data_IF_238238470493
#
_entry.id   IF_238238470493
#
_cell.length_a   1.000
_cell.length_b   1.000
_cell.length_c   1.000
_cell.angle_alpha   90.00
_cell.angle_beta   90.00
_cell.angle_gamma   90.00
#
_symmetry.space_group_name_H-M   'P 1'
#
loop_
_entity.id
_entity.type
_entity.pdbx_description
1 polymer ?
#
# COMPACT_ATOMS: atom_id res chain seq x y z
N UNK A 1 32.90 -20.91 40.44
CA UNK A 1 31.52 -20.33 40.07
C UNK A 1 32.10 -19.61 38.40
N UNK A 2 30.55 -20.66 37.63
CA UNK A 2 30.43 -20.82 36.24
C UNK A 2 29.19 -20.23 35.97
N UNK A 3 28.73 -18.99 35.46
CA UNK A 3 27.68 -18.58 35.20
C UNK A 3 26.74 -19.59 34.09
N UNK A 4 25.70 -20.30 34.59
CA UNK A 4 24.89 -20.98 33.77
C UNK A 4 24.50 -20.25 32.57
N UNK A 5 24.14 -20.71 31.42
CA UNK A 5 23.84 -20.57 30.16
C UNK A 5 22.40 -20.11 30.22
N UNK A 6 21.25 -19.39 30.04
CA UNK A 6 19.87 -19.15 30.19
C UNK A 6 19.00 -18.72 29.41
N UNK A 7 19.41 -18.37 28.20
CA UNK A 7 18.55 -17.76 27.10
C UNK A 7 18.68 -18.07 25.34
N UNK A 8 18.36 -19.60 25.61
CA UNK A 8 18.37 -19.87 24.16
C UNK A 8 17.41 -20.93 23.95
N UNK A 9 15.83 -20.68 24.48
CA UNK A 9 14.45 -21.06 24.59
C UNK A 9 13.36 -20.28 24.84
N UNK A 10 13.91 -19.81 23.54
CA UNK A 10 12.19 -19.01 22.98
C UNK A 10 12.55 -19.05 20.92
N UNK A 11 12.94 -19.63 20.35
CA UNK A 11 12.69 -20.44 19.07
C UNK A 11 12.33 -21.10 18.77
N UNK A 12 11.32 -22.06 19.14
CA UNK A 12 11.09 -23.56 18.95
C UNK A 12 9.42 -23.69 19.04
N UNK A 13 8.84 -22.82 18.62
CA UNK A 13 7.47 -23.20 18.20
C UNK A 13 6.50 -22.58 17.28
N UNK A 14 7.14 -22.97 16.23
CA UNK A 14 6.91 -22.85 14.89
C UNK A 14 6.77 -23.49 13.77
N UNK A 15 6.86 -25.04 14.50
CA UNK A 15 6.88 -26.16 13.58
C UNK A 15 5.68 -26.85 13.76
N UNK A 16 4.17 -26.84 13.82
CA UNK A 16 2.63 -27.61 13.98
C UNK A 16 1.61 -26.65 12.98
N UNK A 17 1.74 -26.70 11.75
CA UNK A 17 1.03 -26.80 10.46
C UNK A 17 1.64 -27.82 9.48
N UNK A 18 1.03 -28.48 9.99
CA UNK A 18 1.19 -29.78 9.34
C UNK A 18 -0.44 -29.61 8.25
N UNK A 19 -0.25 -29.76 7.10
CA UNK A 19 -1.75 -30.43 6.12
C UNK A 19 -2.39 -31.37 6.85
N UNK A 20 -4.00 -31.20 7.19
CA UNK A 20 -5.14 -32.36 7.06
C UNK A 20 -4.85 -32.56 5.78
N UNK A 21 -4.84 -33.74 5.39
CA UNK A 21 -4.67 -34.72 4.10
C UNK A 21 -6.14 -35.38 4.76
N UNK A 22 -7.53 -35.06 4.14
CA UNK A 22 -8.98 -35.71 4.51
C UNK A 22 -9.00 -36.74 3.47
N UNK A 23 -8.39 -37.63 4.19
CA UNK A 23 -9.18 -39.21 3.90
C UNK A 23 -10.56 -39.34 4.31
N UNK A 24 -11.05 -39.46 2.44
CA UNK A 24 -12.60 -40.00 2.94
C UNK A 24 -12.23 -41.54 2.65
N UNK A 25 -12.73 -42.40 3.26
CA UNK A 25 -12.64 -43.61 3.55
C UNK A 25 -14.18 -44.12 3.93
N UNK A 26 -14.90 -44.69 3.19
CA UNK A 26 -15.83 -45.49 3.55
C UNK A 26 -17.60 -45.64 4.45
N UNK A 27 -18.29 -45.27 3.94
CA UNK A 27 -19.65 -46.18 4.10
C UNK A 27 -20.39 -45.93 2.59
N UNK A 28 -21.38 -46.94 2.02
CA UNK A 28 -21.20 -48.34 1.93
C UNK A 28 -22.50 -48.82 1.06
N UNK A 29 -21.84 -49.97 0.54
CA UNK A 29 -22.63 -50.65 -0.32
C UNK A 29 -23.90 -50.89 -0.24
N UNK A 30 -24.45 -50.59 -1.26
CA UNK A 30 -26.08 -51.53 -1.84
C UNK A 30 -26.17 -51.46 -3.09
N UNK A 31 -25.24 -52.83 -3.39
CA UNK A 31 -26.22 -53.22 -4.70
C UNK A 31 -27.65 -53.08 -6.23
N UNK A 32 -27.17 -52.76 -6.80
CA UNK A 32 -28.11 -53.40 -7.94
C UNK A 32 -27.26 -53.08 -9.34
N UNK A 33 -27.13 -54.40 -10.52
CA UNK A 33 -26.74 -54.26 -11.37
C UNK A 33 -26.91 -53.68 -12.46
N UNK A 34 -26.14 -52.88 -13.00
CA UNK A 34 -26.28 -52.73 -15.30
C UNK A 34 -25.07 -52.79 -15.77
N UNK A 35 -25.35 -54.15 -16.73
CA UNK A 35 -24.34 -54.34 -17.39
C UNK A 35 -23.06 -53.67 -17.94
N UNK A 36 -21.43 -54.10 -18.43
CA UNK A 36 -20.85 -53.52 -19.01
C UNK A 36 -20.80 -52.64 -20.66
N UNK A 37 -19.75 -52.28 -20.69
CA UNK A 37 -18.90 -52.44 -21.54
C UNK A 37 -17.32 -51.99 -21.06
N UNK A 38 -16.69 -52.54 -21.17
CA UNK A 38 -14.98 -52.68 -21.12
C UNK A 38 -14.38 -52.19 -22.55
N UNK A 39 -14.15 -50.29 -22.09
CA UNK A 39 -12.79 -49.71 -22.76
C UNK A 39 -11.26 -50.20 -22.03
N UNK A 40 -10.75 -50.82 -22.47
CA UNK A 40 -9.59 -50.63 -22.48
C UNK A 40 -8.77 -49.47 -22.71
N UNK A 41 -8.28 -48.18 -22.11
CA UNK A 41 -7.73 -47.24 -22.65
C UNK A 41 -5.98 -47.28 -21.85
N UNK A 42 -5.05 -47.75 -22.66
CA UNK A 42 -3.95 -47.66 -22.20
C UNK A 42 -3.53 -46.46 -21.58
N UNK A 43 -2.96 -46.02 -20.35
CA UNK A 43 -2.24 -44.84 -20.21
C UNK A 43 -1.07 -45.36 -19.76
N UNK A 44 -0.44 -44.86 -20.71
CA UNK A 44 1.30 -44.54 -20.59
C UNK A 44 2.00 -44.01 -19.75
N UNK A 45 2.57 -44.92 -18.58
CA UNK A 45 2.85 -44.67 -17.08
C UNK A 45 4.46 -43.53 -17.90
N UNK A 46 4.17 -42.05 -17.75
CA UNK A 46 5.01 -40.88 -17.80
C UNK A 46 5.81 -41.19 -16.30
N UNK A 47 7.11 -41.65 -16.57
CA UNK A 47 8.24 -41.74 -15.28
C UNK A 47 8.71 -40.27 -15.02
N UNK A 48 8.19 -39.33 -14.14
CA UNK A 48 8.32 -38.37 -13.51
C UNK A 48 9.67 -38.51 -12.70
N UNK A 49 10.68 -37.72 -12.99
CA UNK A 49 11.85 -37.94 -12.22
C UNK A 49 11.84 -37.16 -10.66
N UNK A 50 12.94 -37.37 -9.92
CA UNK A 50 12.06 -36.85 -8.35
C UNK A 50 13.21 -35.32 -8.37
N UNK A 51 11.97 -34.41 -7.84
CA UNK A 51 12.35 -33.10 -7.83
C UNK A 51 12.51 -32.90 -6.33
N UNK A 52 13.64 -32.94 -5.73
CA UNK A 52 15.01 -32.99 -5.24
C UNK A 52 15.81 -32.43 -5.19
N UNK A 53 16.39 -30.91 -5.22
CA UNK A 53 17.78 -30.67 -5.16
C UNK A 53 17.87 -29.37 -5.56
N UNK A 54 17.29 -28.30 -5.43
CA UNK A 54 16.90 -27.30 -6.05
C UNK A 54 16.23 -25.96 -5.60
N UNK A 55 16.44 -25.90 -4.26
CA UNK A 55 15.94 -24.42 -3.84
C UNK A 55 16.70 -24.43 -2.23
N UNK A 56 17.75 -24.78 -1.94
CA UNK A 56 18.40 -23.93 -1.11
C UNK A 56 20.17 -23.30 -1.46
N UNK A 57 19.94 -22.14 -1.98
CA UNK A 57 21.04 -21.56 -1.86
C UNK A 57 20.98 -19.75 -1.66
N UNK A 58 20.14 -19.39 -2.13
CA UNK A 58 19.66 -17.82 -2.07
C UNK A 58 19.59 -17.05 -0.84
N UNK A 59 19.72 -17.45 0.62
CA UNK A 59 19.14 -16.27 1.68
C UNK A 59 20.88 -16.57 2.51
N UNK A 60 21.67 -15.95 2.21
CA UNK A 60 22.88 -15.29 2.80
C UNK A 60 23.32 -13.94 2.33
N UNK A 61 22.44 -13.12 2.78
CA UNK A 61 22.63 -11.36 2.65
C UNK A 61 22.49 -10.69 3.72
N UNK A 62 23.79 -10.63 4.30
CA UNK A 62 24.49 -9.66 4.95
C UNK A 62 23.22 -8.87 5.34
N UNK A 63 22.98 -8.59 6.91
CA UNK A 63 22.84 -7.43 7.83
C UNK A 63 23.59 -7.03 8.28
N UNK A 64 24.26 -5.46 7.74
CA UNK A 64 24.47 -4.82 8.79
C UNK A 64 23.64 -3.90 10.17
N UNK A 65 24.36 -3.74 11.40
CA UNK A 65 23.15 -3.17 12.05
C UNK A 65 23.01 -2.09 11.95
N UNK A 66 22.03 -1.43 12.23
CA UNK A 66 21.65 -0.03 12.42
C UNK A 66 21.91 0.31 13.60
N UNK A 67 22.61 0.43 14.21
CA UNK A 67 22.91 0.94 15.24
C UNK A 67 23.61 2.64 15.19
N UNK A 68 22.62 3.52 14.64
CA UNK A 68 23.20 4.68 15.42
C UNK A 68 22.13 6.20 14.81
N UNK A 69 20.47 5.59 15.17
CA UNK A 69 20.05 6.91 14.84
C UNK A 69 19.06 7.23 15.63
N UNK A 70 18.71 6.28 16.80
CA UNK A 70 18.22 6.71 17.86
C UNK A 70 18.17 7.48 19.32
N UNK A 71 19.29 8.44 19.15
CA UNK A 71 19.64 8.98 19.86
C UNK A 71 19.31 10.74 19.97
N UNK A 72 18.36 10.84 18.90
CA UNK A 72 18.13 12.83 18.85
C UNK A 72 16.32 12.43 18.71
N UNK A 73 15.76 11.76 19.56
CA UNK A 73 13.78 11.66 19.71
C UNK A 73 13.72 11.81 21.11
N UNK A 74 14.73 12.14 22.27
CA UNK A 74 14.16 11.90 23.80
C UNK A 74 14.24 13.03 24.44
N UNK A 75 13.94 14.48 23.90
CA UNK A 75 13.88 15.65 24.45
C UNK A 75 12.38 16.18 24.25
N UNK A 76 11.34 15.94 23.59
CA UNK A 76 10.12 16.86 23.48
C UNK A 76 8.69 15.75 24.07
N UNK A 77 9.66 16.44 25.67
CA UNK A 77 8.45 15.51 26.31
C UNK A 77 8.81 17.06 27.70
N UNK A 78 7.62 17.88 27.17
CA UNK A 78 7.29 18.74 28.01
C UNK A 78 5.79 19.58 27.52
N UNK A 79 4.61 19.43 28.78
CA UNK A 79 3.28 20.24 28.62
C UNK A 79 2.10 19.39 28.06
N UNK A 80 1.37 19.19 28.86
CA UNK A 80 -0.38 18.31 28.37
C UNK A 80 -0.87 19.21 27.83
N UNK A 81 -1.22 19.22 26.80
CA UNK A 81 -2.99 19.23 26.29
C UNK A 81 -4.07 18.40 26.04
N UNK A 82 -5.01 18.13 27.39
CA UNK A 82 -6.20 17.27 27.38
C UNK A 82 -6.98 17.86 26.41
N UNK A 83 -6.65 17.44 25.25
CA UNK A 83 -7.12 17.67 23.78
C UNK A 83 -8.58 16.97 23.93
N UNK A 84 -9.74 17.29 24.32
CA UNK A 84 -11.03 16.75 24.00
C UNK A 84 -11.30 16.89 21.96
N UNK A 85 -10.93 15.31 21.85
CA UNK A 85 -11.15 15.27 20.10
C UNK A 85 -13.05 15.42 20.24
N UNK A 86 -13.20 16.67 19.56
CA UNK A 86 -14.73 16.93 19.49
C UNK A 86 -14.54 16.02 17.81
N UNK A 87 -15.48 15.07 17.26
CA UNK A 87 -15.50 14.74 16.17
C UNK A 87 -16.42 15.62 15.79
N UNK A 88 -15.58 16.88 15.05
CA UNK A 88 -16.36 17.91 14.45
C UNK A 88 -16.88 17.16 13.12
N UNK A 89 -18.03 16.82 13.13
CA UNK A 89 -18.87 16.27 11.98
C UNK A 89 -19.23 17.22 11.11
N UNK A 90 -18.52 17.18 10.09
CA UNK A 90 -18.70 18.84 8.78
C UNK A 90 -19.66 18.70 8.03
N UNK A 91 -20.51 19.62 8.67
CA UNK A 91 -22.23 19.89 8.17
C UNK A 91 -22.13 20.03 6.52
N UNK A 92 -23.11 19.61 6.22
CA UNK A 92 -23.21 19.77 4.39
C UNK A 92 -23.24 21.33 4.36
N UNK A 93 -23.67 21.87 5.17
CA UNK A 93 -23.08 23.49 4.49
C UNK A 93 -21.39 23.76 4.88
N UNK A 94 -20.97 23.40 5.76
CA UNK A 94 -19.67 23.53 6.02
C UNK A 94 -18.48 22.83 4.53
N UNK A 95 -19.14 21.84 4.21
CA UNK A 95 -18.99 21.28 2.75
C UNK A 95 -19.03 21.93 1.79
N UNK A 96 -20.23 22.48 1.45
CA UNK A 96 -20.59 23.88 0.34
C UNK A 96 -19.83 24.73 0.67
N UNK A 97 -19.48 25.25 2.00
CA UNK A 97 -18.53 26.89 2.30
C UNK A 97 -16.82 26.21 1.73
N UNK A 98 -16.64 25.00 1.68
CA UNK A 98 -15.34 24.85 1.20
C UNK A 98 -15.20 24.77 0.12
N UNK A 99 -16.02 23.81 -0.83
CA UNK A 99 -16.55 23.98 -2.13
C UNK A 99 -16.57 25.34 -3.00
N UNK A 100 -17.37 26.10 -2.34
CA UNK A 100 -17.22 27.99 -3.27
C UNK A 100 -16.02 28.54 -2.38
N UNK A 101 -15.40 28.27 -1.80
CA UNK A 101 -13.94 28.90 -1.23
C UNK A 101 -12.86 28.23 -2.74
N UNK A 102 -13.04 27.08 -2.79
CA UNK A 102 -12.31 26.19 -3.78
C UNK A 102 -12.69 26.83 -5.31
N UNK A 103 -13.70 26.93 -5.49
CA UNK A 103 -14.38 27.98 -6.88
C UNK A 103 -13.88 29.10 -6.83
N UNK A 104 -13.80 29.98 -5.83
CA UNK A 104 -13.21 31.55 -5.83
C UNK A 104 -12.18 31.40 -5.85
N UNK A 105 -11.14 30.42 -5.52
CA UNK A 105 -10.03 30.73 -5.39
C UNK A 105 -9.16 30.23 -6.54
N UNK A 106 -10.03 29.70 -7.33
CA UNK A 106 -9.79 28.98 -9.07
C UNK A 106 -10.03 30.14 -9.63
N UNK A 107 -11.25 31.09 -9.81
CA UNK A 107 -11.11 31.96 -10.10
C UNK A 107 -10.21 32.91 -10.23
N UNK A 108 -9.74 33.35 -9.05
CA UNK A 108 -8.93 34.28 -8.70
C UNK A 108 -7.59 33.90 -9.27
N UNK A 109 -7.53 33.05 -9.49
CA UNK A 109 -6.33 32.31 -10.03
C UNK A 109 -6.36 32.18 -11.57
N UNK A 110 -7.57 32.22 -12.06
CA UNK A 110 -7.54 32.63 -13.59
C UNK A 110 -7.65 33.92 -13.47
N UNK A 111 -7.98 34.76 -12.88
CA UNK A 111 -8.09 36.13 -12.98
C UNK A 111 -6.57 36.62 -12.94
N UNK A 112 -5.86 35.87 -12.09
CA UNK A 112 -4.09 36.24 -11.74
C UNK A 112 -3.02 35.64 -13.53
N UNK A 113 -3.87 34.84 -14.12
CA UNK A 113 -2.99 34.37 -15.03
C UNK A 113 -3.65 35.50 -16.29
N UNK A 114 -4.79 35.98 -16.47
CA UNK A 114 -5.39 37.00 -17.41
C UNK A 114 -4.62 38.56 -17.27
N UNK A 115 -4.29 38.30 -15.71
CA UNK A 115 -3.29 39.55 -15.64
C UNK A 115 -2.12 39.55 -16.06
N UNK A 116 -1.64 38.55 -15.92
CA UNK A 116 -0.17 38.03 -16.11
C UNK A 116 0.27 37.87 -17.53
N UNK A 117 -1.08 38.03 -18.42
CA UNK A 117 -1.21 38.05 -20.06
C UNK A 117 -1.19 39.58 -20.60
N UNK A 118 -0.72 40.45 -19.67
CA UNK A 118 -0.25 41.77 -20.24
C UNK A 118 0.96 41.40 -20.61
N UNK A 119 0.99 41.91 -21.82
CA UNK A 119 2.43 42.32 -22.60
C UNK A 119 3.97 42.72 -21.28
N UNK A 120 4.54 41.58 -20.84
CA UNK A 120 5.24 41.63 -20.01
C UNK A 120 6.63 42.62 -21.05
N UNK A 121 6.64 43.57 -20.27
CA UNK A 121 7.72 44.87 -21.04
C UNK A 121 8.79 44.40 -21.43
N UNK A 122 9.11 44.18 -22.65
CA UNK A 122 10.42 43.46 -22.62
C UNK A 122 11.51 44.28 -21.71
N UNK A 123 11.59 43.31 -20.66
CA UNK A 123 13.08 44.18 -20.13
C UNK A 123 14.18 44.16 -21.02
N UNK A 124 14.54 45.21 -21.60
CA UNK A 124 15.83 45.30 -22.45
C UNK A 124 16.67 44.61 -21.90
N UNK A 125 16.85 43.28 -22.75
CA UNK A 125 17.98 42.52 -22.88
C UNK A 125 19.69 43.62 -22.65
N UNK A 126 20.07 43.33 -21.83
CA UNK A 126 21.55 44.01 -20.81
C UNK A 126 22.24 43.85 -22.38
N UNK A 127 22.28 45.09 -23.16
CA UNK A 127 23.50 44.87 -24.28
C UNK A 127 24.57 44.07 -24.13
N UNK A 128 24.63 42.91 -24.69
CA UNK A 128 25.46 42.02 -25.19
C UNK A 128 26.38 43.37 -25.25
N UNK A 129 27.82 43.17 -25.08
CA UNK A 129 28.72 44.09 -25.50
C UNK A 129 29.68 43.09 -26.50
N UNK A 130 29.16 43.18 -27.49
CA UNK A 130 29.97 42.18 -28.89
C UNK A 130 30.94 42.86 -28.77
N UNK A 131 32.24 42.15 -28.26
CA UNK A 131 33.55 42.70 -28.31
C UNK A 131 34.05 42.43 -29.67
N UNK A 132 33.72 43.81 -30.42
CA UNK A 132 33.86 44.03 -31.37
C UNK A 132 35.62 44.07 -31.56
N UNK A 133 36.24 43.53 -31.18
CA UNK A 133 37.81 42.82 -32.14
C UNK A 133 37.56 42.05 -33.95
N UNK A 134 37.01 44.04 -34.21
CA UNK A 134 37.66 43.84 -35.72
C UNK A 134 38.71 45.32 -35.49
N UNK A 135 39.86 45.70 -35.23
CA UNK A 135 40.98 46.52 -35.62
C UNK A 135 41.06 46.62 -36.87
N UNK A 136 40.76 47.55 -37.52
CA UNK A 136 41.27 48.72 -38.39
C UNK A 136 41.75 47.95 -39.83
N UNK A 137 41.34 48.27 -41.04
CA UNK A 137 41.37 48.83 -41.91
C UNK A 137 40.22 48.82 -43.12
N UNK A 138 39.79 49.84 -43.96
CA UNK A 138 40.60 50.89 -44.40
C UNK A 138 40.34 52.23 -44.33
N UNK A 139 40.94 53.36 -44.74
CA UNK A 139 41.52 54.58 -44.98
C UNK A 139 40.14 54.64 -46.25
N UNK A 140 39.82 55.72 -46.09
CA UNK A 140 39.94 57.13 -47.85
C UNK A 140 39.25 56.32 -49.08
N UNK A 141 38.20 56.28 -49.62
CA UNK A 141 37.93 55.96 -50.93
C UNK A 141 36.65 57.12 -50.87
N UNK A 142 36.47 58.25 -51.00
CA UNK A 142 35.70 59.49 -51.57
C UNK A 142 35.62 59.45 -52.90
N UNK A 143 34.97 58.93 -53.61
CA UNK A 143 34.69 58.68 -55.51
C UNK A 143 33.57 59.60 -55.59
N UNK A 144 34.19 60.72 -56.46
CA UNK A 144 32.81 61.01 -57.00
C UNK A 144 31.57 60.62 -57.72
N UNK A 145 30.14 60.85 -57.63
CA UNK A 145 29.35 60.75 -58.02
C UNK A 145 29.10 60.76 -59.17
N UNK A 146 28.87 59.77 -59.88
CA UNK A 146 28.73 59.78 -61.15
C UNK A 146 27.14 60.04 -61.61
N UNK A 147 26.68 60.86 -62.49
CA UNK A 147 25.50 61.10 -63.05
C UNK A 147 25.27 60.33 -63.66
N UNK A 148 24.56 58.87 -63.84
CA UNK A 148 24.65 58.44 -64.43
C UNK A 148 23.14 58.45 -65.05
N UNK A 149 23.05 59.28 -66.74
CA UNK A 149 22.36 59.04 -67.39
C UNK A 149 20.88 58.72 -67.36
N UNK A 150 19.88 59.63 -67.75
CA UNK A 150 18.48 59.01 -67.79
C UNK A 150 18.08 58.88 -69.44
N UNK A 151 18.73 57.97 -70.01
CA UNK A 151 18.17 57.04 -71.17
C UNK A 151 17.73 55.83 -70.85
N UNK A 152 16.52 54.69 -71.07
CA UNK A 152 15.84 53.63 -71.25
C UNK A 152 14.82 53.57 -69.62
N UNK A 153 13.98 54.25 -70.31
CA UNK A 153 12.49 54.01 -69.17
C UNK A 153 11.66 53.23 -69.57
N UNK A 154 11.84 52.74 -70.52
CA UNK A 154 10.39 51.85 -70.93
C UNK A 154 10.39 50.19 -71.01
N UNK A 155 12.02 49.64 -71.06
CA UNK A 155 12.40 48.21 -70.98
C UNK A 155 11.96 47.49 -69.52
N UNK A 156 12.91 48.56 -68.63
CA UNK A 156 12.03 48.15 -67.03
C UNK A 156 11.65 48.12 -66.77
N UNK A 157 10.43 48.78 -66.49
CA UNK A 157 9.02 48.98 -66.31
C UNK A 157 8.60 47.41 -66.69
N UNK A 158 9.12 46.79 -67.55
CA UNK A 158 8.51 45.29 -68.26
C UNK A 158 9.08 43.89 -67.54
N UNK A 159 10.41 44.71 -66.95
CA UNK A 159 11.33 43.18 -66.15
C UNK A 159 10.94 43.43 -64.14
N UNK A 160 10.03 45.25 -64.09
CA UNK A 160 9.45 45.03 -62.50
C UNK A 160 8.22 44.42 -62.37
N UNK A 161 7.03 44.29 -63.35
CA UNK A 161 6.22 43.77 -63.10
C UNK A 161 6.34 42.15 -62.83
N UNK A 162 7.65 41.48 -63.69
CA UNK A 162 7.17 40.12 -63.55
C UNK A 162 8.48 39.78 -62.44
N UNK A 163 9.09 40.89 -61.79
CA UNK A 163 9.80 40.79 -60.79
C UNK A 163 8.78 40.73 -59.58
N UNK A 164 7.45 41.27 -59.40
CA UNK A 164 6.71 41.64 -58.86
C UNK A 164 5.76 40.62 -58.68
N UNK A 165 5.61 39.95 -59.85
CA UNK A 165 4.76 38.79 -59.82
C UNK A 165 5.33 37.53 -58.88
N UNK A 166 6.40 37.32 -59.85
CA UNK A 166 7.37 36.15 -59.06
C UNK A 166 7.59 36.46 -57.62
N UNK A 167 7.40 37.35 -57.28
CA UNK A 167 7.44 37.64 -55.49
C UNK A 167 6.57 37.99 -54.70
N UNK A 168 5.22 38.36 -55.57
CA UNK A 168 3.77 38.08 -54.99
C UNK A 168 3.93 36.13 -54.71
N UNK A 169 4.27 35.04 -55.89
CA UNK A 169 3.98 34.10 -55.80
C UNK A 169 4.62 33.33 -54.86
N UNK A 170 6.06 34.13 -54.80
CA UNK A 170 6.72 33.15 -53.39
C UNK A 170 5.88 33.58 -52.19
N UNK A 171 5.80 34.70 -52.00
CA UNK A 171 4.59 35.13 -51.18
C UNK A 171 3.75 34.57 -50.79
N UNK A 172 2.73 34.16 -51.69
CA UNK A 172 1.89 33.24 -51.33
C UNK A 172 2.02 31.88 -50.95
N UNK A 173 3.11 31.40 -51.62
CA UNK A 173 3.62 29.91 -51.47
C UNK A 173 3.97 30.10 -49.88
N UNK A 174 4.86 30.93 -49.69
CA UNK A 174 4.91 31.01 -47.75
C UNK A 174 4.27 31.27 -47.00
N UNK A 175 2.89 31.76 -47.46
CA UNK A 175 2.15 31.74 -46.38
C UNK A 175 1.30 30.47 -46.33
N UNK A 176 0.94 30.08 -47.39
CA UNK A 176 0.57 28.64 -47.83
C UNK A 176 1.62 27.77 -46.76
N UNK A 177 2.35 27.00 -46.87
CA UNK A 177 3.45 26.62 -46.30
C UNK A 177 3.45 26.60 -44.49
N UNK A 178 3.68 28.56 -44.61
CA UNK A 178 3.42 28.51 -42.76
C UNK A 178 2.08 27.83 -42.00
N UNK A 179 0.44 28.39 -42.87
CA UNK A 179 -0.91 28.44 -42.62
C UNK A 179 -0.60 26.50 -42.39
N UNK A 180 0.10 25.66 -43.58
CA UNK A 180 -0.08 24.40 -43.21
C UNK A 180 0.84 23.92 -41.58
N UNK A 181 2.31 24.19 -41.69
CA UNK A 181 2.64 24.38 -40.31
C UNK A 181 2.37 24.60 -38.85
N UNK A 182 1.47 25.31 -39.27
CA UNK A 182 0.51 26.30 -38.32
C UNK A 182 -1.05 25.00 -37.67
N UNK A 183 -1.29 24.61 -39.08
CA UNK A 183 -2.36 23.31 -38.55
C UNK A 183 -1.26 22.37 -38.50
N UNK A 184 -0.49 21.72 -38.59
CA UNK A 184 -0.18 20.86 -38.20
C UNK A 184 0.67 20.43 -36.81
N UNK A 185 1.20 21.88 -36.40
CA UNK A 185 1.30 21.81 -35.02
C UNK A 185 0.48 21.94 -33.76
N UNK A 186 -1.17 22.73 -34.33
CA UNK A 186 -2.17 22.70 -33.87
C UNK A 186 -2.53 21.23 -33.65
N UNK A 187 -2.55 20.45 -34.73
CA UNK A 187 -2.83 18.56 -34.65
C UNK A 187 -2.05 18.33 -33.59
N UNK A 188 -0.91 18.28 -33.60
CA UNK A 188 0.17 17.41 -32.68
C UNK A 188 -0.15 17.87 -31.29
N UNK A 189 -0.33 19.44 -30.95
CA UNK A 189 -0.78 19.66 -29.46
C UNK A 189 -1.95 19.28 -29.39
N UNK A 190 -2.75 19.11 -29.77
CA UNK A 190 -4.36 18.53 -30.01
C UNK A 190 -3.88 17.21 -29.83
N UNK A 191 -3.64 16.19 -30.23
CA UNK A 191 -3.07 15.12 -29.83
C UNK A 191 -2.59 14.51 -28.75
N UNK A 192 -1.36 15.42 -28.23
CA UNK A 192 -0.84 15.24 -26.96
C UNK A 192 -1.25 15.75 -26.08
N UNK A 193 -2.36 16.70 -26.23
CA UNK A 193 -3.27 16.71 -25.19
C UNK A 193 -3.84 15.88 -24.56
N UNK A 194 -4.76 15.00 -25.63
CA UNK A 194 -5.64 14.12 -26.09
C UNK A 194 -4.27 12.72 -24.89
N UNK A 195 -3.57 12.58 -25.15
CA UNK A 195 -2.81 11.47 -25.18
C UNK A 195 -2.46 11.68 -23.01
N UNK A 196 -2.17 13.03 -23.16
CA UNK A 196 -2.27 13.58 -21.65
C UNK A 196 -3.51 12.98 -20.98
N UNK A 197 -4.56 13.25 -20.86
CA UNK A 197 -5.73 13.43 -20.28
C UNK A 197 -5.95 11.61 -20.11
N UNK A 198 -5.64 11.40 -21.55
CA UNK A 198 -6.23 9.73 -21.35
C UNK A 198 -5.53 8.80 -20.54
N UNK A 199 -3.93 9.19 -20.41
CA UNK A 199 -3.23 8.90 -19.22
C UNK A 199 -3.40 9.45 -18.10
N UNK A 200 -4.04 10.07 -17.74
CA UNK A 200 -4.00 10.76 -16.45
C UNK A 200 -5.52 9.87 -16.05
N UNK A 201 -6.85 9.86 -16.55
CA UNK A 201 -7.60 9.33 -16.38
C UNK A 201 -7.15 7.39 -16.47
N UNK A 202 -6.51 6.83 -16.79
CA UNK A 202 -6.32 5.54 -16.73
C UNK A 202 -4.97 5.49 -15.61
N UNK A 203 -4.46 6.43 -14.92
CA UNK A 203 -3.49 6.64 -13.94
C UNK A 203 -4.45 6.35 -12.67
N UNK A 204 -5.61 7.46 -12.74
CA UNK A 204 -6.70 7.48 -12.13
C UNK A 204 -7.32 6.09 -11.42
N UNK A 205 -7.60 5.71 -12.80
CA UNK A 205 -8.22 4.44 -12.22
C UNK A 205 -7.48 3.24 -12.09
N UNK A 206 -6.08 3.21 -12.56
CA UNK A 206 -5.60 2.04 -11.84
C UNK A 206 -5.46 2.67 -10.28
N UNK A 207 -4.74 3.75 -10.15
CA UNK A 207 -5.17 4.11 -8.75
C UNK A 207 -6.16 3.52 -8.19
N UNK A 208 -7.41 3.56 -8.62
CA UNK A 208 -8.96 3.45 -7.61
C UNK A 208 -8.55 1.61 -7.36
N UNK A 209 -8.25 1.27 -8.52
CA UNK A 209 -8.32 -0.36 -8.67
C UNK A 209 -7.31 -0.59 -7.51
N UNK A 210 -6.09 0.08 -7.59
CA UNK A 210 -4.73 -0.79 -6.31
C UNK A 210 -5.17 -0.48 -4.88
N UNK A 211 -6.08 0.55 -4.78
CA UNK A 211 -6.73 1.09 -3.29
C UNK A 211 -7.68 0.19 -2.88
N UNK A 212 -8.60 -0.51 -4.26
CA UNK A 212 -9.57 -1.65 -3.62
C UNK A 212 -9.31 -2.52 -3.12
N UNK A 213 -8.13 -3.29 -4.26
CA UNK A 213 -7.19 -4.18 -4.06
C UNK A 213 -6.86 -4.16 -2.69
N UNK A 214 -5.98 -3.08 -1.95
CA UNK A 214 -5.46 -2.82 -1.07
C UNK A 214 -6.15 -3.51 -0.07
N UNK A 215 -7.29 -2.70 -0.27
CA UNK A 215 -8.43 -2.91 1.04
C UNK A 215 -9.38 -4.29 1.49
N UNK A 216 -9.23 -4.80 0.43
CA UNK A 216 -9.85 -6.30 0.15
C UNK A 216 -8.68 -7.34 0.80
N UNK A 217 -7.22 -7.04 0.64
CA UNK A 217 -6.07 -7.76 1.05
C UNK A 217 -6.16 -7.59 2.58
N UNK A 218 -6.21 -6.21 3.27
CA UNK A 218 -6.29 -5.91 4.60
C UNK A 218 -7.61 -6.81 5.08
N UNK A 219 -8.62 -6.13 4.97
CA UNK A 219 -9.86 -6.91 5.28
C UNK A 219 -9.48 -8.91 5.60
N UNK A 220 -9.32 -9.44 4.34
CA UNK A 220 -9.00 -10.51 4.25
C UNK A 220 -7.73 -11.21 4.95
N UNK A 221 -6.96 -10.52 5.29
CA UNK A 221 -5.85 -10.66 6.59
C UNK A 221 -6.50 -10.84 7.84
N UNK A 222 -6.99 -9.71 7.84
CA UNK A 222 -7.61 -9.65 9.59
C UNK A 222 -8.76 -10.65 10.11
N UNK A 223 -9.60 -11.03 8.69
CA UNK A 223 -10.51 -11.99 8.89
C UNK A 223 -9.74 -13.39 9.17
N UNK A 224 -8.24 -13.77 8.16
CA UNK A 224 -7.79 -14.96 8.27
C UNK A 224 -7.31 -15.07 10.25
N UNK A 225 -6.76 -14.03 10.40
CA UNK A 225 -5.93 -13.74 12.07
C UNK A 225 -6.99 -13.68 12.85
N UNK A 226 -7.94 -13.16 12.86
CA UNK A 226 -9.28 -13.50 13.65
C UNK A 226 -10.18 -14.94 13.94
N UNK A 227 -10.36 -15.65 12.42
CA UNK A 227 -10.62 -16.72 12.61
C UNK A 227 -9.54 -17.64 13.47
N UNK A 228 -7.83 -18.08 13.21
CA UNK A 228 -7.64 -18.28 13.78
C UNK A 228 -6.95 -18.19 15.81
N UNK A 229 -7.42 -16.55 16.03
CA UNK A 229 -7.51 -16.57 17.39
C UNK A 229 -8.88 -17.27 18.13
N UNK A 230 -9.87 -17.23 17.05
CA UNK A 230 -11.12 -17.40 17.95
C UNK A 230 -10.89 -18.90 18.39
N UNK A 231 -10.56 -19.82 16.75
CA UNK A 231 -10.02 -21.55 17.33
C UNK A 231 -9.09 -22.33 18.07
N UNK A 232 -8.45 -20.48 18.26
CA UNK A 232 -7.06 -20.63 19.68
C UNK A 232 -8.24 -20.69 21.10
N UNK A 233 -9.05 -20.03 21.10
CA UNK A 233 -10.07 -19.98 22.29
C UNK A 233 -10.87 -20.98 22.44
N UNK A 234 -11.61 -21.21 21.26
CA UNK A 234 -12.42 -22.50 21.44
C UNK A 234 -11.71 -23.89 22.25
N UNK A 235 -10.53 -23.65 21.78
CA UNK A 235 -9.02 -25.00 21.95
C UNK A 235 -9.52 -24.82 23.58
N UNK A 236 -9.17 -23.38 24.10
CA UNK A 236 -8.96 -23.41 25.53
C UNK A 236 -10.14 -23.13 26.31
N UNK A 237 -11.37 -23.12 25.37
CA UNK A 237 -12.94 -23.81 26.33
C UNK A 237 -12.72 -24.87 26.21
N UNK A 238 -12.80 -25.75 25.38
CA UNK A 238 -12.76 -26.95 25.81
C UNK A 238 -12.19 -27.59 26.80
N UNK A 239 -10.24 -27.35 26.89
CA UNK A 239 -9.39 -27.79 27.97
C UNK A 239 -10.10 -27.22 28.90
N UNK A 240 -10.63 -25.98 29.27
CA UNK A 240 -11.36 -25.49 30.21
C UNK A 240 -12.13 -27.10 30.85
N UNK A 241 -13.13 -26.74 30.28
CA UNK A 241 -14.29 -27.34 30.70
C UNK A 241 -13.56 -29.15 30.74
N UNK A 242 -12.97 -29.57 30.02
CA UNK A 242 -11.98 -31.14 30.22
C UNK A 242 -11.45 -30.89 31.74
N UNK A 243 -10.70 -29.96 32.18
CA UNK A 243 -9.90 -29.82 33.36
C UNK A 243 -11.37 -29.76 34.40
N UNK A 244 -12.06 -29.01 34.16
CA UNK A 244 -13.48 -28.86 35.49
C UNK A 244 -14.07 -30.14 35.70
N UNK A 245 -14.51 -30.97 34.31
CA UNK A 245 -14.91 -32.35 34.55
C UNK A 245 -13.72 -33.18 35.48
N UNK A 246 -12.44 -33.00 35.56
CA UNK A 246 -11.18 -33.90 36.26
C UNK A 246 -11.36 -33.47 37.36
N UNK A 247 -11.67 -32.56 37.79
CA UNK A 247 -11.55 -31.53 39.01
C UNK A 247 -12.63 -31.90 40.10
N UNK A 248 -14.21 -32.13 39.39
CA UNK A 248 -15.08 -32.77 39.96
C UNK A 248 -15.36 -33.97 40.36
N UNK A 249 -14.38 -34.90 39.65
CA UNK A 249 -14.09 -36.46 39.52
C UNK A 249 -13.40 -36.74 40.86
N UNK A 250 -12.45 -36.02 40.94
CA UNK A 250 -11.73 -35.61 42.33
C UNK A 250 -12.03 -35.30 43.43
N UNK A 251 -12.59 -34.45 43.37
CA UNK A 251 -13.80 -33.84 44.41
C UNK A 251 -14.71 -34.90 45.20
N UNK A 252 -15.28 -35.78 43.95
CA UNK A 252 -16.03 -36.84 44.45
C UNK A 252 -15.67 -37.79 45.68
N UNK A 253 -14.40 -37.87 45.32
CA UNK A 253 -12.83 -38.86 46.10
C UNK A 253 -13.10 -38.47 47.10
N UNK A 254 -13.00 -37.04 47.44
CA UNK A 254 -12.96 -36.67 49.02
C UNK A 254 -11.31 -35.27 48.62
N UNK A 255 -10.76 -35.39 47.31
CA UNK A 255 -9.52 -34.81 47.26
C UNK A 255 -9.73 -33.44 46.88
N UNK A 256 -9.00 -32.25 47.90
CA UNK A 256 -8.95 -31.54 47.52
C UNK A 256 -8.78 -30.56 46.23
N UNK A 257 -9.39 -29.45 45.42
CA UNK A 257 -9.28 -28.88 44.68
C UNK A 257 -9.59 -27.58 44.60
N UNK A 258 -9.53 -27.26 45.44
CA UNK A 258 -9.41 -25.53 45.64
C UNK A 258 -9.11 -24.83 45.08
N UNK A 259 -7.53 -24.79 44.77
CA UNK A 259 -6.48 -24.07 44.17
C UNK A 259 -6.63 -24.17 42.56
N UNK A 260 -7.30 -25.85 42.10
CA UNK A 260 -7.29 -25.98 40.71
C UNK A 260 -8.83 -25.27 39.89
N UNK A 261 -9.55 -24.77 41.16
CA UNK A 261 -11.10 -24.43 40.66
C UNK A 261 -10.77 -22.88 40.55
N UNK A 262 -9.73 -22.46 41.43
CA UNK A 262 -9.45 -20.86 41.55
C UNK A 262 -8.70 -20.82 40.63
N UNK A 263 -7.63 -21.73 39.56
CA UNK A 263 -6.98 -21.20 38.10
C UNK A 263 -7.67 -21.57 37.32
N UNK A 264 -8.93 -21.89 37.38
CA UNK A 264 -9.84 -22.56 36.33
C UNK A 264 -10.86 -21.49 36.18
N UNK A 265 -11.30 -20.57 36.73
CA UNK A 265 -11.67 -19.65 37.21
C UNK A 265 -10.73 -18.25 36.24
N UNK A 266 -9.42 -17.87 36.76
CA UNK A 266 -9.07 -17.10 35.69
C UNK A 266 -8.39 -17.03 34.53
N UNK A 267 -8.58 -18.61 34.21
CA UNK A 267 -8.40 -18.86 32.75
C UNK A 267 -9.70 -18.62 32.02
N UNK A 268 -10.85 -18.61 32.58
CA UNK A 268 -12.01 -18.78 31.96
C UNK A 268 -12.43 -16.82 31.77
N UNK A 269 -12.11 -16.35 33.14
CA UNK A 269 -12.47 -14.51 32.76
C UNK A 269 -11.35 -14.33 31.68
N UNK A 270 -9.57 -14.67 31.56
CA UNK A 270 -8.94 -14.49 30.58
C UNK A 270 -9.82 -14.62 29.06
N UNK A 271 -10.15 -15.89 28.94
CA UNK A 271 -10.92 -16.51 27.74
C UNK A 271 -11.88 -15.41 27.63
N UNK A 272 -12.50 -15.04 28.18
CA UNK A 272 -13.82 -14.09 28.01
C UNK A 272 -13.25 -12.64 27.81
N UNK A 273 -12.26 -12.44 28.27
CA UNK A 273 -11.50 -10.87 28.25
C UNK A 273 -11.14 -11.21 26.48
N UNK A 274 -10.75 -12.00 26.59
CA UNK A 274 -10.02 -12.17 24.86
C UNK A 274 -10.79 -12.31 23.53
N UNK A 275 -11.88 -12.61 24.13
CA UNK A 275 -12.95 -12.61 23.18
C UNK A 275 -13.69 -11.30 22.90
N UNK A 276 -13.84 -10.51 24.17
CA UNK A 276 -14.32 -9.15 24.14
C UNK A 276 -13.77 -8.07 23.44
N UNK A 277 -12.30 -8.48 23.48
CA UNK A 277 -11.07 -7.67 22.80
C UNK A 277 -11.14 -7.91 21.28
N UNK A 278 -11.28 -9.23 20.77
CA UNK A 278 -11.37 -9.57 19.56
C UNK A 278 -12.96 -8.50 18.49
N UNK A 279 -13.53 -8.71 19.51
CA UNK A 279 -14.85 -8.52 18.87
C UNK A 279 -15.21 -6.82 18.83
N UNK A 280 -13.87 -6.24 19.76
CA UNK A 280 -14.48 -4.90 19.67
C UNK A 280 -12.81 -4.31 18.76
N UNK A 281 -11.72 -5.18 18.17
CA UNK A 281 -10.56 -5.23 17.46
C UNK A 281 -11.55 -5.38 15.70
N UNK A 282 -12.44 -6.09 15.71
CA UNK A 282 -12.82 -7.02 14.55
C UNK A 282 -14.28 -5.57 14.15
N UNK A 283 -14.52 -4.87 15.24
CA UNK A 283 -15.44 -3.55 14.54
C UNK A 283 -14.80 -2.71 14.43
N UNK A 284 -13.64 -2.52 14.61
CA UNK A 284 -12.62 -1.29 13.93
C UNK A 284 -11.97 -1.72 12.67
N UNK A 285 -12.14 -3.31 12.02
CA UNK A 285 -11.86 -3.37 10.62
C UNK A 285 -11.65 -2.46 9.48
N UNK A 286 -13.44 -2.23 9.47
CA UNK A 286 -14.43 -1.50 8.27
C UNK A 286 -13.74 -0.68 8.75
N UNK A 287 -13.51 0.41 9.65
CA UNK A 287 -13.48 2.33 9.42
C UNK A 287 -12.11 1.93 9.34
N UNK A 288 -11.15 1.33 9.35
CA UNK A 288 -9.33 1.46 8.62
C UNK A 288 -9.45 1.45 7.50
N UNK A 289 -10.54 0.18 6.77
CA UNK A 289 -10.16 0.15 5.22
C UNK A 289 -10.67 1.44 4.54
N UNK A 290 -11.40 2.65 5.09
CA UNK A 290 -11.79 3.36 4.27
C UNK A 290 -10.88 4.63 4.07
N UNK A 291 -9.75 5.22 5.23
CA UNK A 291 -9.12 6.66 5.76
C UNK A 291 -8.19 6.97 4.43
N UNK A 292 -8.05 6.32 3.40
CA UNK A 292 -7.71 6.58 2.40
C UNK A 292 -5.98 6.45 2.70
N UNK A 293 -5.60 7.24 3.16
CA UNK A 293 -4.01 7.80 2.94
C UNK A 293 -2.91 7.25 3.99
N UNK A 294 -3.32 6.63 5.09
CA UNK A 294 -2.75 6.18 6.07
C UNK A 294 -2.84 4.94 6.56
N UNK A 295 -3.56 4.10 5.82
CA UNK A 295 -3.56 2.22 5.43
C UNK A 295 -2.35 1.77 6.09
N UNK A 296 -1.43 1.89 6.05
CA UNK A 296 -0.09 1.18 5.91
C UNK A 296 -0.18 1.83 7.90
N UNK A 297 0.14 2.57 8.21
CA UNK A 297 -0.16 2.94 9.81
C UNK A 297 -0.99 2.21 10.44
N UNK A 298 -1.80 2.57 10.43
CA UNK A 298 -3.26 2.29 10.91
C UNK A 298 -3.31 0.32 10.70
N UNK A 299 -2.78 -0.20 9.55
CA UNK A 299 -3.06 -1.55 9.33
C UNK A 299 -1.30 -2.10 10.53
N UNK A 300 -0.33 -1.11 10.89
CA UNK A 300 0.47 -1.42 11.68
C UNK A 300 -0.17 -1.64 13.28
N UNK A 301 -0.36 -0.12 13.39
CA UNK A 301 -1.46 -0.19 14.57
C UNK A 301 -2.11 -1.16 15.09
N UNK A 302 -3.11 -1.58 14.35
CA UNK A 302 -4.09 -2.53 14.89
C UNK A 302 -3.52 -3.64 14.47
N UNK A 303 -2.53 -4.15 14.20
CA UNK A 303 -1.57 -5.40 13.88
C UNK A 303 -1.44 -5.32 15.58
N UNK A 304 -0.46 -4.80 16.02
CA UNK A 304 0.12 -4.08 17.35
C UNK A 304 -0.83 -4.39 18.26
N UNK A 305 -2.38 -3.97 18.32
CA UNK A 305 -3.51 -3.64 19.22
C UNK A 305 -3.51 -5.22 19.56
N UNK A 306 -3.88 -6.29 19.01
CA UNK A 306 -4.21 -7.67 18.50
C UNK A 306 -3.01 -8.38 19.01
N UNK A 307 -1.77 -7.52 18.57
CA UNK A 307 -0.69 -8.81 19.84
C UNK A 307 -0.45 -8.53 21.16
N UNK A 308 -0.74 -7.13 21.18
CA UNK A 308 -0.60 -6.79 22.46
C UNK A 308 -1.45 -6.75 23.79
N UNK A 309 -2.58 -6.61 22.99
CA UNK A 309 -4.39 -7.09 24.44
C UNK A 309 -4.79 -8.44 23.73
N UNK A 310 -5.10 -9.18 22.88
CA UNK A 310 -5.86 -10.33 22.75
C UNK A 310 -5.17 -11.24 22.55
N UNK A 311 -3.49 -11.22 22.03
CA UNK A 311 -2.46 -12.60 22.25
C UNK A 311 -2.02 -12.90 23.72
N UNK A 312 -1.66 -11.29 24.38
CA UNK A 312 -1.35 -11.48 25.64
C UNK A 312 -2.89 -12.16 26.44
N UNK A 313 -4.06 -11.65 26.52
CA UNK A 313 -5.02 -12.07 27.25
C UNK A 313 -4.88 -13.95 26.86
N UNK A 314 -4.71 -14.46 25.86
CA UNK A 314 -4.93 -15.90 25.21
C UNK A 314 -3.83 -16.48 25.70
N UNK A 315 -2.71 -15.58 26.04
CA UNK A 315 -1.38 -16.66 26.63
C UNK A 315 -1.65 -16.45 28.03
N UNK A 316 -2.64 -15.43 28.81
CA UNK A 316 -2.84 -15.46 30.23
C UNK A 316 -4.18 -16.86 30.62
N UNK A 317 -4.89 -17.01 29.95
CA UNK A 317 -5.56 -18.19 29.82
C UNK A 317 -5.01 -19.81 29.72
N UNK A 318 -4.24 -19.90 28.74
CA UNK A 318 -3.37 -20.06 28.61
C UNK A 318 -2.35 -20.98 29.68
N UNK A 319 -1.75 -19.57 30.28
CA UNK A 319 -0.92 -20.10 31.20
C UNK A 319 -1.59 -20.41 32.77
N UNK A 320 -3.35 -20.34 33.01
CA UNK A 320 -3.49 -20.38 34.39
C UNK A 320 -4.31 -22.05 33.84
N UNK A 321 -4.24 -22.40 32.87
CA UNK A 321 -4.56 -23.65 32.27
C UNK A 321 -3.63 -24.74 32.99
N UNK A 322 -2.84 -24.21 32.54
CA UNK A 322 -1.50 -25.46 33.12
C UNK A 322 -1.02 -25.06 34.39
N UNK A 323 -1.59 -23.93 35.34
CA UNK A 323 -1.24 -24.31 36.62
C UNK A 323 -2.79 -24.78 37.33
N UNK A 324 -3.45 -24.60 36.72
CA UNK A 324 -4.86 -25.59 37.63
C UNK A 324 -4.44 -27.22 36.85
N UNK A 325 -4.03 -27.21 35.63
CA UNK A 325 -3.59 -28.60 35.78
C UNK A 325 -2.52 -29.50 36.29
N UNK A 326 -1.79 -28.10 36.92
CA UNK A 326 -0.62 -28.98 37.90
C UNK A 326 -0.78 -28.99 39.18
N UNK A 327 -1.93 -28.17 39.51
CA UNK A 327 -2.63 -28.34 40.92
C UNK A 327 -3.12 -29.43 40.71
N UNK A 328 -4.13 -30.20 39.81
CA UNK A 328 -4.55 -31.23 39.84
C UNK A 328 -4.00 -32.38 40.48
N UNK A 329 -2.73 -32.16 39.63
CA UNK A 329 -1.58 -33.56 39.54
C UNK A 329 -1.06 -33.35 41.10
N UNK A 330 -0.79 -32.30 41.83
CA UNK A 330 -0.64 -32.82 42.96
C UNK A 330 -0.76 -33.64 43.67
N UNK A 331 -2.46 -33.31 44.02
CA UNK A 331 -3.13 -33.56 44.67
C UNK A 331 -3.41 -34.92 44.54
N UNK A 332 -3.59 -35.60 42.87
CA UNK A 332 -3.60 -36.91 42.58
C UNK A 332 -2.26 -38.36 43.13
N UNK A 333 -1.20 -37.22 43.41
CA UNK A 333 0.04 -37.88 44.14
C UNK A 333 -0.59 -38.62 45.48
N UNK A 334 -0.63 -37.51 46.16
CA UNK A 334 -0.75 -37.71 47.58
C UNK A 334 -1.69 -39.25 47.76
N UNK A 335 -2.87 -39.01 47.51
CA UNK A 335 -3.67 -40.22 47.52
C UNK A 335 -3.07 -41.79 47.90
N UNK A 336 -1.99 -42.01 46.64
CA UNK A 336 -1.02 -43.42 46.56
C UNK A 336 0.10 -43.29 47.80
N UNK A 337 0.19 -42.22 47.81
CA UNK A 337 1.23 -43.01 49.55
C UNK A 337 0.73 -43.24 50.94
N UNK A 338 -0.66 -43.19 50.94
CA UNK A 338 -1.08 -43.45 52.22
C UNK A 338 -2.17 -44.83 52.56
N UNK A 339 -2.20 -45.85 51.53
CA UNK A 339 -2.27 -47.18 51.07
C UNK A 339 -1.00 -47.90 50.97
#
# INVERSE_FOLDING_TARGET
MRPTQSIIATMALLVLLSPLTTEAQERGTDNAAIAAPTETREVSVRAEEPVEKRAFSLFNRVEKPKAAIDASRQSAQIEGVEGVRTEVSVTAEEKRAILLRMQNAAEEKAEETKARTEPVPVRAIPEIKRVNAVETRTSEVRGPTPVIRRENKTDDAAAETDRVEKLRKEQSEREKLQNERRIEQEKKRAEQEEKRLEQEKERAEKREQLQEERRTAIKAYFEKMFRRLDAALDRLTILADRVESRAEKLAERGVDVSEAREKLGEARDAIVKARTILKTLREEVPTLAEEGSTARELFGELKKRIQEEAVEAIQMAHKALIEAISALKADDRVETEEE
#
